data_IF_311476329155
#
_entry.id   IF_311476329155
#
_cell.length_a   1.000
_cell.length_b   1.000
_cell.length_c   1.000
_cell.angle_alpha   90.00
_cell.angle_beta   90.00
_cell.angle_gamma   90.00
#
_symmetry.space_group_name_H-M   'P 1'
#
loop_
_entity.id
_entity.type
_entity.pdbx_description
1 polymer ?
#
# COMPACT_ATOMS: atom_id res chain seq x y z
N UNK A 1 12.19 -26.62 -9.11
CA UNK A 1 12.94 -25.68 -8.01
C UNK A 1 13.75 -25.41 -8.43
N UNK A 2 14.50 -24.00 -9.30
CA UNK A 2 15.69 -23.61 -9.40
C UNK A 2 16.26 -22.80 -8.50
N UNK A 3 16.88 -23.04 -7.50
CA UNK A 3 17.51 -22.50 -6.59
C UNK A 3 18.72 -21.21 -7.38
N UNK A 4 17.91 -20.49 -7.46
CA UNK A 4 18.99 -19.45 -8.09
C UNK A 4 19.95 -19.16 -7.24
N UNK A 5 21.59 -19.42 -7.02
CA UNK A 5 21.91 -18.45 -6.12
C UNK A 5 21.94 -16.94 -6.22
N UNK A 6 22.37 -16.55 -5.10
CA UNK A 6 22.35 -14.82 -4.89
C UNK A 6 23.81 -14.63 -6.08
N UNK A 7 24.69 -15.05 -5.81
CA UNK A 7 25.69 -14.95 -6.21
C UNK A 7 25.61 -14.80 -8.00
N UNK A 8 24.95 -15.87 -8.64
CA UNK A 8 24.73 -15.89 -10.55
C UNK A 8 24.43 -14.50 -10.89
N UNK A 9 23.34 -13.81 -10.25
CA UNK A 9 22.87 -12.51 -10.57
C UNK A 9 23.64 -11.10 -10.45
N UNK A 10 24.37 -11.61 -9.51
CA UNK A 10 25.84 -10.41 -9.28
C UNK A 10 26.81 -10.50 -10.39
N UNK A 11 27.09 -11.89 -11.05
CA UNK A 11 27.99 -11.77 -11.89
C UNK A 11 27.19 -11.66 -13.40
N UNK A 12 25.98 -11.36 -13.38
CA UNK A 12 25.50 -11.84 -15.14
C UNK A 12 24.75 -10.28 -15.78
N UNK A 13 23.90 -9.85 -14.33
CA UNK A 13 23.57 -8.69 -14.35
C UNK A 13 24.52 -7.46 -13.92
N UNK A 14 24.66 -6.65 -14.74
CA UNK A 14 25.23 -5.16 -14.70
C UNK A 14 24.60 -4.62 -13.45
N UNK A 15 24.50 -5.23 -12.64
CA UNK A 15 23.47 -4.54 -11.70
C UNK A 15 24.52 -3.56 -10.94
N UNK A 16 24.25 -2.40 -10.67
CA UNK A 16 24.76 -1.05 -9.87
C UNK A 16 24.75 -1.78 -8.25
N UNK A 17 23.86 -2.48 -7.80
CA UNK A 17 23.12 -2.89 -6.54
C UNK A 17 24.34 -4.16 -5.87
N UNK A 18 24.67 -3.42 -4.46
CA UNK A 18 25.17 -4.35 -3.80
C UNK A 18 24.61 -5.74 -3.05
N UNK A 19 24.86 -6.74 -2.69
CA UNK A 19 24.43 -7.69 -2.29
C UNK A 19 23.47 -7.59 -1.26
N UNK A 20 24.13 -6.58 -0.63
CA UNK A 20 22.68 -6.07 0.80
C UNK A 20 21.91 -5.39 0.43
N UNK A 21 21.73 -4.22 -0.51
CA UNK A 21 20.58 -4.05 -1.25
C UNK A 21 20.02 -5.25 -2.48
N UNK A 22 20.42 -5.76 -2.95
CA UNK A 22 19.62 -6.74 -3.34
C UNK A 22 18.72 -7.70 -2.56
N UNK A 23 19.92 -8.26 -1.23
CA UNK A 23 18.99 -8.89 -0.15
C UNK A 23 17.64 -8.11 0.41
N UNK A 24 18.52 -6.56 0.82
CA UNK A 24 17.06 -5.81 1.46
C UNK A 24 15.84 -5.32 0.26
N UNK A 25 16.02 -5.50 -0.92
CA UNK A 25 14.85 -5.73 -1.93
C UNK A 25 14.47 -6.54 -1.99
N UNK A 26 14.53 -8.04 -2.11
CA UNK A 26 14.28 -9.23 -2.18
C UNK A 26 13.33 -9.37 -1.01
N UNK A 27 13.79 -8.95 0.69
CA UNK A 27 13.05 -9.28 1.75
C UNK A 27 11.99 -8.31 1.96
N UNK A 28 11.73 -7.36 1.09
CA UNK A 28 10.85 -5.85 1.19
C UNK A 28 10.13 -6.76 0.35
N UNK A 29 10.32 -6.95 -1.00
CA UNK A 29 9.46 -7.83 -1.89
C UNK A 29 8.48 -9.18 -0.82
N UNK A 30 9.17 -9.72 -0.40
CA UNK A 30 9.24 -10.87 0.02
C UNK A 30 7.64 -10.75 1.29
N UNK A 31 8.15 -10.14 2.16
CA UNK A 31 6.91 -9.39 3.43
C UNK A 31 5.68 -8.88 2.94
N UNK A 32 5.76 -7.93 1.69
CA UNK A 32 4.52 -7.49 0.81
C UNK A 32 4.05 -8.43 0.64
N UNK A 33 4.43 -9.83 0.02
CA UNK A 33 4.06 -11.03 -0.49
C UNK A 33 3.41 -11.67 0.20
N UNK A 34 4.17 -12.11 1.00
CA UNK A 34 3.60 -12.85 2.70
C UNK A 34 2.54 -12.68 3.11
N UNK A 35 2.22 -10.89 3.50
CA UNK A 35 1.44 -10.47 4.34
C UNK A 35 -0.15 -10.25 2.81
N UNK A 36 0.19 -10.83 1.86
CA UNK A 36 -0.95 -11.23 1.16
C UNK A 36 -1.70 -10.25 1.05
N UNK A 37 -1.92 -8.55 0.75
CA UNK A 37 -2.86 -7.78 0.84
C UNK A 37 -4.01 -8.08 0.07
N UNK A 38 -3.19 -8.17 -1.26
CA UNK A 38 -4.07 -7.89 -2.35
C UNK A 38 -5.13 -9.19 -2.47
N UNK A 39 -5.34 -10.48 -2.06
CA UNK A 39 -6.10 -11.47 -1.79
C UNK A 39 -7.06 -11.27 -0.45
N UNK A 40 -6.38 -10.84 0.38
CA UNK A 40 -6.54 -10.42 1.38
C UNK A 40 -7.73 -9.36 1.37
N UNK A 41 -7.75 -7.96 0.36
CA UNK A 41 -8.93 -7.33 0.08
C UNK A 41 -10.04 -7.84 -1.17
N UNK A 42 -9.61 -8.58 -1.78
CA UNK A 42 -9.95 -9.84 -2.81
C UNK A 42 -11.21 -10.21 -2.23
N UNK A 43 -10.66 -11.54 -0.91
CA UNK A 43 -11.48 -12.22 -0.51
C UNK A 43 -12.66 -11.28 0.45
N UNK A 44 -11.93 -9.90 1.15
CA UNK A 44 -13.23 -9.13 1.84
C UNK A 44 -14.40 -8.70 0.74
N UNK A 45 -13.82 -7.75 -0.36
CA UNK A 45 -14.82 -7.42 -1.26
C UNK A 45 -15.66 -8.60 -1.79
N UNK A 46 -14.84 -9.89 -2.39
CA UNK A 46 -16.05 -10.81 -2.30
C UNK A 46 -17.07 -11.59 -1.65
N UNK A 47 -16.35 -11.83 -0.07
CA UNK A 47 -17.29 -12.08 0.71
C UNK A 47 -17.79 -11.23 1.28
N UNK A 48 -18.46 -10.24 1.39
CA UNK A 48 -19.25 -8.98 0.98
C UNK A 48 -20.54 -9.29 -0.09
N UNK A 49 -19.90 -9.23 -1.23
CA UNK A 49 -21.04 -8.98 -2.25
C UNK A 49 -22.13 -10.10 -2.12
N UNK A 50 -21.90 -11.16 -1.93
CA UNK A 50 -22.59 -12.26 -1.68
C UNK A 50 -23.67 -12.56 -0.81
N UNK A 51 -23.36 -11.14 0.02
CA UNK A 51 -24.59 -10.85 1.56
C UNK A 51 -25.89 -9.73 0.67
N UNK A 52 -26.86 -9.33 1.33
CA UNK A 52 -27.47 -8.42 1.13
C UNK A 52 -27.53 -6.98 1.89
N UNK A 53 -27.35 -6.41 1.13
CA UNK A 53 -26.96 -4.54 1.61
C UNK A 53 -27.27 -4.34 3.26
N UNK A 54 -28.46 -5.13 3.56
CA UNK A 54 -28.65 -4.60 5.10
C UNK A 54 -27.50 -5.80 5.69
N UNK A 55 -27.61 -7.12 5.63
CA UNK A 55 -26.54 -7.86 6.43
C UNK A 55 -24.70 -7.37 6.10
N UNK A 56 -24.17 -6.50 4.67
CA UNK A 56 -23.05 -6.13 4.68
C UNK A 56 -22.54 -4.91 5.45
N UNK A 57 -23.67 -4.33 6.04
CA UNK A 57 -23.43 -3.27 7.13
C UNK A 57 -23.63 -3.95 8.41
N UNK A 58 -24.25 -5.10 9.17
CA UNK A 58 -23.83 -5.48 10.19
C UNK A 58 -22.58 -6.75 10.06
N UNK A 59 -21.89 -7.16 9.07
CA UNK A 59 -20.89 -7.38 8.77
C UNK A 59 -19.68 -6.87 8.68
N UNK A 60 -19.83 -5.66 8.54
CA UNK A 60 -18.71 -4.35 8.14
C UNK A 60 -18.20 -4.18 9.56
N UNK A 61 -18.69 -4.47 10.99
CA UNK A 61 -17.61 -4.15 12.11
C UNK A 61 -16.31 -5.01 11.53
N UNK A 62 -17.09 -6.43 11.63
CA UNK A 62 -15.88 -7.20 11.65
C UNK A 62 -14.58 -7.71 10.78
N UNK A 63 -15.72 -7.29 9.47
CA UNK A 63 -14.14 -7.09 8.26
C UNK A 63 -13.17 -5.67 8.48
N UNK A 64 -14.08 -4.53 9.20
CA UNK A 64 -13.07 -4.08 9.42
C UNK A 64 -11.81 -3.88 10.60
N UNK A 65 -12.36 -4.39 11.43
CA UNK A 65 -11.57 -4.90 12.47
C UNK A 65 -10.44 -5.94 11.89
N UNK A 66 -10.46 -7.10 10.85
CA UNK A 66 -9.67 -7.93 10.17
C UNK A 66 -8.73 -7.12 9.45
N UNK A 67 -9.32 -6.12 8.91
CA UNK A 67 -8.84 -5.26 7.75
C UNK A 67 -7.66 -4.50 8.62
N UNK A 68 -8.30 -4.11 9.65
CA UNK A 68 -7.07 -3.19 10.87
C UNK A 68 -6.10 -4.08 11.04
N UNK A 69 -6.44 -5.37 11.65
CA UNK A 69 -5.78 -5.82 11.91
C UNK A 69 -4.14 -6.41 10.88
N UNK A 70 -4.85 -7.22 9.99
CA UNK A 70 -4.00 -7.23 8.74
C UNK A 70 -2.88 -6.44 8.42
N UNK A 71 -3.62 -4.92 8.34
CA UNK A 71 -2.63 -3.72 8.16
C UNK A 71 -1.73 -3.42 9.28
N UNK A 72 -1.54 -4.31 10.84
CA UNK A 72 -1.15 -3.60 11.77
C UNK A 72 -0.04 -4.86 11.51
N UNK A 73 -0.48 -6.18 11.28
CA UNK A 73 0.62 -7.23 11.06
C UNK A 73 1.71 -7.24 9.46
N UNK A 74 0.84 -6.74 8.90
CA UNK A 74 1.79 -6.28 7.99
C UNK A 74 2.88 -4.82 7.84
N UNK A 75 2.77 -4.11 8.50
CA UNK A 75 3.22 -3.16 9.22
C UNK A 75 4.47 -3.14 9.86
N UNK A 76 4.36 -4.39 11.00
CA UNK A 76 4.89 -5.22 11.60
C UNK A 76 6.54 -5.51 10.74
N UNK A 77 5.61 -6.63 10.06
CA UNK A 77 6.58 -7.26 9.12
C UNK A 77 7.51 -6.58 9.02
N UNK A 78 6.85 -5.21 8.23
CA UNK A 78 7.89 -4.50 7.32
C UNK A 78 9.08 -3.96 8.26
N UNK A 79 8.51 -3.43 9.61
CA UNK A 79 9.44 -3.62 11.34
C UNK A 79 10.47 -3.99 11.39
N UNK A 80 10.50 -5.22 11.21
CA UNK A 80 11.09 -6.46 11.17
C UNK A 80 12.32 -6.19 10.23
N UNK A 81 12.38 -5.80 9.55
CA UNK A 81 12.47 -6.29 8.07
C UNK A 81 13.63 -5.04 8.03
N UNK A 82 13.81 -4.00 8.52
CA UNK A 82 14.01 -2.26 8.41
C UNK A 82 15.07 -2.34 9.57
N UNK A 83 15.79 -2.93 10.05
CA UNK A 83 17.09 -2.78 11.56
C UNK A 83 16.81 -1.69 11.87
N UNK A 84 16.92 -0.45 10.79
CA UNK A 84 17.78 1.15 10.68
C UNK A 84 16.22 1.47 12.14
N UNK A 85 15.27 1.53 11.27
CA UNK A 85 13.89 1.83 11.66
C UNK A 85 13.72 1.08 13.43
N UNK A 86 14.02 -0.01 13.21
CA UNK A 86 14.02 -0.87 14.87
C UNK A 86 14.78 -0.67 15.77
N UNK A 87 15.99 0.35 15.44
CA UNK A 87 17.06 0.34 16.28
C UNK A 87 16.54 2.11 16.53
N UNK A 88 15.47 2.98 16.80
CA UNK A 88 15.20 3.96 17.06
C UNK A 88 14.44 3.98 18.08
N UNK A 89 14.69 5.14 18.44
CA UNK A 89 14.16 5.25 20.40
C UNK A 89 12.45 5.45 19.70
N UNK A 90 11.78 4.88 20.63
CA UNK A 90 10.16 4.77 20.96
C UNK A 90 9.38 5.44 20.57
N UNK A 91 10.07 6.99 20.81
CA UNK A 91 9.69 8.04 20.56
C UNK A 91 9.41 8.82 19.47
N UNK A 92 10.92 8.55 18.88
CA UNK A 92 11.05 8.44 16.86
C UNK A 92 10.13 7.79 16.27
N UNK A 93 10.00 6.25 16.48
CA UNK A 93 9.06 5.85 15.69
C UNK A 93 7.70 5.63 15.73
N UNK A 94 7.19 6.50 16.77
CA UNK A 94 6.14 7.13 16.52
C UNK A 94 5.91 7.86 16.21
N UNK A 95 6.87 8.77 16.12
CA UNK A 95 6.35 10.48 15.27
C UNK A 95 6.48 9.83 13.72
N UNK A 96 7.45 9.17 13.37
CA UNK A 96 7.85 8.86 11.80
C UNK A 96 6.83 7.80 11.22
N UNK A 97 6.01 7.23 12.26
CA UNK A 97 4.62 6.24 11.67
C UNK A 97 3.39 7.24 11.91
N UNK A 98 3.42 8.14 12.83
CA UNK A 98 2.20 9.21 12.74
C UNK A 98 2.29 9.82 11.73
N UNK A 99 3.49 10.35 11.09
CA UNK A 99 3.07 11.60 10.19
C UNK A 99 3.07 10.64 8.50
N UNK A 100 3.98 9.32 8.66
CA UNK A 100 4.04 8.65 7.37
C UNK A 100 2.69 7.72 6.90
N UNK A 101 1.98 7.70 7.74
CA UNK A 101 0.81 6.54 8.10
C UNK A 101 0.07 7.22 6.79
N UNK A 102 -0.64 7.97 7.12
CA UNK A 102 -1.53 8.71 5.86
C UNK A 102 -1.18 8.77 4.47
N UNK A 103 -0.07 8.98 4.43
CA UNK A 103 0.27 9.08 3.17
C UNK A 103 0.26 7.67 2.47
N UNK A 104 1.26 6.79 3.22
CA UNK A 104 1.21 5.31 3.19
C UNK A 104 -0.07 4.36 3.41
N UNK A 105 -1.11 5.01 3.67
CA UNK A 105 -2.47 4.01 3.46
C UNK A 105 -2.90 4.94 2.35
N UNK A 106 -3.06 5.79 2.14
CA UNK A 106 -3.35 6.38 0.46
C UNK A 106 -2.66 6.12 -0.39
N UNK A 107 -1.72 5.90 -0.14
CA UNK A 107 -1.01 5.23 -1.80
C UNK A 107 -1.29 4.14 -1.70
N UNK A 108 -0.95 3.35 -0.35
CA UNK A 108 -0.91 1.90 -0.46
C UNK A 108 -2.98 1.76 -1.11
N UNK A 109 -4.06 2.37 -0.23
CA UNK A 109 -5.08 2.21 -1.01
C UNK A 109 -5.21 2.19 -2.73
N UNK A 110 -4.80 3.33 -3.10
CA UNK A 110 -4.10 3.21 -5.03
C UNK A 110 -3.72 2.16 -5.24
N UNK A 111 -2.66 1.99 -5.28
CA UNK A 111 -2.47 0.64 -5.30
C UNK A 111 -3.07 -0.85 -4.87
N UNK A 112 -4.17 -0.89 -4.18
CA UNK A 112 -4.56 -1.72 -4.12
C UNK A 112 -6.21 -1.61 -5.13
N UNK A 113 -6.61 -0.78 -4.75
CA UNK A 113 -7.93 -0.68 -5.91
C UNK A 113 -7.16 -0.97 -7.43
N UNK A 114 -5.84 -0.36 -8.43
CA UNK A 114 -5.62 -0.93 -8.82
C UNK A 114 -5.30 -1.92 -9.68
N UNK A 115 -5.03 -3.18 -8.10
CA UNK A 115 -4.44 -4.32 -8.44
C UNK A 115 -5.74 -5.55 -8.18
N UNK A 116 -7.22 -4.76 -7.83
CA UNK A 116 -8.17 -5.39 -7.36
C UNK A 116 -8.96 -5.17 -8.15
N UNK A 117 -9.13 -4.49 -9.60
CA UNK A 117 -10.11 -3.99 -10.12
C UNK A 117 -11.15 -2.78 -9.75
N UNK A 118 -10.85 -2.82 -8.62
CA UNK A 118 -12.64 -1.94 -8.00
C UNK A 118 -12.89 -1.07 -8.82
N UNK A 119 -12.09 -0.33 -9.34
CA UNK A 119 -13.29 0.41 -10.48
C UNK A 119 -14.03 -0.22 -11.50
N UNK A 120 -14.09 -1.29 -11.55
CA UNK A 120 -14.77 -2.00 -12.91
C UNK A 120 -16.38 -2.67 -12.04
N UNK A 121 -15.86 -2.28 -10.49
CA UNK A 121 -17.58 -2.95 -9.44
C UNK A 121 -17.92 -1.84 -9.65
N UNK A 122 -19.52 -2.03 -10.33
CA UNK A 122 -20.37 -0.21 -10.39
C UNK A 122 -20.61 -0.15 -8.99
N UNK A 123 -20.86 -0.94 -8.04
CA UNK A 123 -21.72 -0.30 -6.72
C UNK A 123 -20.07 0.72 -5.91
N UNK A 124 -18.80 0.42 -6.30
CA UNK A 124 -18.16 0.99 -6.04
C UNK A 124 -17.87 2.15 -6.59
N UNK A 125 -17.54 2.43 -8.18
CA UNK A 125 -17.49 3.41 -8.85
C UNK A 125 -18.47 4.28 -8.62
N UNK A 126 -19.75 3.72 -8.86
CA UNK A 126 -20.86 4.71 -8.15
C UNK A 126 -21.11 5.69 -7.03
N UNK A 127 -20.57 4.64 -5.64
CA UNK A 127 -20.55 4.86 -4.66
C UNK A 127 -19.22 5.99 -4.63
N UNK A 128 -18.25 6.13 -5.00
CA UNK A 128 -17.18 6.63 -5.15
C UNK A 128 -17.51 8.34 -5.54
N UNK A 129 -18.08 8.13 -6.79
CA UNK A 129 -18.49 9.39 -7.57
C UNK A 129 -19.96 10.19 -6.70
N UNK A 130 -20.87 9.34 -6.23
CA UNK A 130 -21.82 10.18 -5.78
C UNK A 130 -21.49 10.77 -4.12
N UNK A 131 -20.81 9.95 -3.38
CA UNK A 131 -19.88 10.30 -2.24
C UNK A 131 -19.17 11.84 -2.42
N UNK A 132 -17.78 11.47 -3.98
CA UNK A 132 -16.99 12.94 -3.51
C UNK A 132 -16.96 13.57 -4.56
N UNK A 133 -17.89 13.15 -5.80
CA UNK A 133 -17.96 13.63 -6.76
C UNK A 133 -16.99 13.17 -7.88
N UNK A 134 -17.54 14.03 -9.20
CA UNK A 134 -17.04 13.36 -10.49
C UNK A 134 -15.42 13.77 -10.30
N UNK A 135 -14.96 14.58 -9.58
CA UNK A 135 -13.96 15.12 -9.69
C UNK A 135 -12.68 14.29 -9.08
N UNK A 136 -12.55 13.93 -7.64
CA UNK A 136 -12.68 13.02 -7.29
C UNK A 136 -12.10 11.87 -7.96
N UNK A 137 -13.39 11.38 -8.08
CA UNK A 137 -13.58 9.66 -9.00
C UNK A 137 -12.30 10.02 -10.27
N UNK A 138 -12.50 10.85 -11.35
CA UNK A 138 -11.69 11.09 -12.64
C UNK A 138 -10.00 11.32 -11.77
N UNK A 139 -9.97 11.99 -10.93
CA UNK A 139 -8.59 12.16 -10.38
C UNK A 139 -8.63 10.89 -9.80
N UNK A 140 -9.13 9.65 -9.09
CA UNK A 140 -8.67 8.59 -8.73
C UNK A 140 -8.22 7.81 -9.71
N UNK A 141 -9.32 7.45 -10.88
CA UNK A 141 -9.15 6.94 -12.08
C UNK A 141 -7.96 7.33 -12.87
N UNK A 142 -7.57 8.01 -13.18
CA UNK A 142 -6.27 8.63 -13.51
C UNK A 142 -5.15 8.31 -12.62
N UNK A 143 -5.14 8.53 -11.26
CA UNK A 143 -3.96 7.69 -10.29
C UNK A 143 -3.83 6.20 -10.59
N UNK A 144 -5.02 5.30 -10.64
CA UNK A 144 -5.05 4.12 -10.90
C UNK A 144 -4.18 3.63 -12.11
N UNK A 145 -4.68 3.95 -13.29
CA UNK A 145 -4.46 4.13 -14.49
C UNK A 145 -2.43 4.36 -14.67
N UNK A 146 -2.07 5.29 -13.79
CA UNK A 146 -0.55 5.36 -13.88
C UNK A 146 -0.18 4.09 -12.68
N UNK A 147 -0.51 3.45 -12.13
CA UNK A 147 0.13 2.01 -11.63
C UNK A 147 0.42 0.89 -12.51
N UNK A 148 0.04 0.76 -14.08
CA UNK A 148 0.37 0.02 -14.36
C UNK A 148 2.43 -0.34 -14.97
N UNK A 149 2.68 0.29 -13.58
CA UNK A 149 4.38 0.05 -13.36
C UNK A 149 4.99 -1.00 -12.61
N UNK A 150 5.99 -1.51 -12.60
CA UNK A 150 6.35 -2.58 -12.17
C UNK A 150 6.01 -2.32 -10.41
N UNK A 151 5.01 -3.55 -10.18
CA UNK A 151 4.79 -4.07 -9.03
C UNK A 151 5.60 -3.67 -8.00
N UNK A 152 7.22 -4.87 -8.00
CA UNK A 152 7.99 -4.89 -7.19
C UNK A 152 8.63 -2.96 -7.15
N UNK A 153 9.04 -1.90 -7.97
CA UNK A 153 8.91 -0.98 -7.61
C UNK A 153 7.61 0.26 -6.67
N UNK A 154 6.22 -0.30 -6.72
CA UNK A 154 5.67 0.17 -6.40
C UNK A 154 5.47 -0.58 -4.63
N UNK A 155 6.15 -1.63 -4.52
CA UNK A 155 6.07 -2.23 -3.46
C UNK A 155 7.35 -1.55 -2.38
N UNK A 156 8.44 -1.27 -3.11
CA UNK A 156 9.57 -0.22 -2.32
C UNK A 156 9.03 0.86 -2.28
N UNK A 157 7.97 1.47 -3.23
CA UNK A 157 8.25 2.94 -2.76
C UNK A 157 7.25 3.13 -1.61
N UNK A 158 6.75 2.04 -1.25
CA UNK A 158 5.45 1.95 -0.36
C UNK A 158 6.57 2.21 0.82
N UNK A 159 7.47 1.30 1.29
CA UNK A 159 8.28 1.22 2.36
C UNK A 159 9.43 2.54 2.07
N UNK A 160 9.83 3.11 1.11
CA UNK A 160 10.37 4.36 1.11
C UNK A 160 9.49 5.67 1.51
N UNK A 161 8.35 5.71 1.36
CA UNK A 161 7.70 6.12 2.28
C UNK A 161 7.06 6.08 3.52
N UNK A 162 6.96 4.80 4.41
CA UNK A 162 6.69 4.02 5.24
C UNK A 162 7.80 4.71 6.07
N UNK A 163 8.86 4.63 5.92
CA UNK A 163 9.94 4.90 6.91
C UNK A 163 10.77 6.01 6.84
N UNK A 164 10.59 7.15 5.53
CA UNK A 164 11.51 7.94 5.16
C UNK A 164 11.35 9.19 6.27
N UNK A 165 12.50 9.96 6.41
CA UNK A 165 12.23 10.91 7.26
C UNK A 165 12.09 12.23 6.84
N UNK A 166 11.60 12.06 5.46
CA UNK A 166 11.82 13.56 4.64
C UNK A 166 10.38 13.52 3.63
N UNK A 167 9.21 12.78 4.30
CA UNK A 167 7.93 12.70 3.67
C UNK A 167 7.01 13.33 4.34
N UNK A 168 7.37 15.16 3.86
CA UNK A 168 6.55 15.99 4.69
C UNK A 168 5.34 15.83 2.98
N UNK A 169 3.99 16.11 3.03
CA UNK A 169 3.03 16.78 2.36
C UNK A 169 3.33 17.88 2.55
N UNK A 170 3.58 18.48 1.26
CA UNK A 170 3.51 19.67 0.72
C UNK A 170 2.25 19.97 0.33
N UNK A 171 1.69 20.49 1.89
CA UNK A 171 0.20 21.67 1.49
C UNK A 171 0.68 23.25 0.54
N UNK A 172 0.54 22.90 -0.48
CA UNK A 172 0.04 24.27 -1.34
C UNK A 172 -0.80 25.10 -0.47
N UNK A 173 -0.88 25.67 0.71
CA UNK A 173 -1.85 26.61 0.88
C UNK A 173 -2.30 27.54 -0.22
N UNK A 174 -3.81 27.19 -1.07
CA UNK A 174 -3.96 28.08 -1.64
C UNK A 174 -4.39 29.37 -1.48
N UNK A 175 -3.52 30.04 -1.41
CA UNK A 175 -3.90 31.70 -1.25
C UNK A 175 -4.73 32.28 -2.76
N UNK A 176 -5.45 32.46 -2.33
CA UNK A 176 -7.25 32.57 -3.03
C UNK A 176 -7.55 31.86 -4.56
N UNK A 177 -8.20 31.41 -4.35
CA UNK A 177 -9.56 31.45 -5.60
C UNK A 177 -10.96 31.70 -5.10
N UNK A 178 -11.36 32.63 -4.60
CA UNK A 178 -12.78 32.71 -4.18
C UNK A 178 -13.40 32.30 -5.87
N UNK A 179 -14.56 31.11 -6.33
CA UNK A 179 -15.61 30.79 -7.02
C UNK A 179 -16.55 30.83 -5.92
#
# INVERSE_FOLDING_TARGET
>A
MIMICPLDLLNHDRSLLTVDQWSLLSNVNNAYDHANPIENIRYIINSQSVFPPKLRLKMANCYVMDFIHSTYSFVESFIKIVPEFSSMKINHRTTLMKRNIQNLGGFNCQFMISQTNMLNDFAYSNSLSSTYGSWIFNGTVRIVQQFDLDQILLKLLLIALAFSTSSDVITFENNNCNY
#
